data_IF_338491870530
#
_entry.id   IF_338491870530
#
_cell.length_a   1.000
_cell.length_b   1.000
_cell.length_c   1.000
_cell.angle_alpha   90.00
_cell.angle_beta   90.00
_cell.angle_gamma   90.00
#
_symmetry.space_group_name_H-M   'P 1'
#
loop_
_entity.id
_entity.type
_entity.pdbx_description
1 polymer ?
#
# COMPACT_ATOMS: atom_id res chain seq x y z
N UNK A 1 -2.80 -1.47 2.75
CA UNK A 1 -1.30 -1.53 2.88
C UNK A 1 -0.90 0.30 2.71
N UNK A 2 -0.15 1.34 3.65
CA UNK A 2 -0.21 2.41 3.45
C UNK A 2 0.99 2.71 3.47
N UNK A 3 1.89 3.34 2.12
CA UNK A 3 3.08 3.18 1.90
C UNK A 3 3.35 4.85 1.64
N UNK A 4 4.57 5.40 2.37
CA UNK A 4 5.21 6.89 2.56
C UNK A 4 6.07 6.51 1.58
N UNK A 5 6.32 7.56 0.53
CA UNK A 5 7.88 7.61 -0.18
C UNK A 5 8.32 8.71 -0.18
N UNK A 6 9.78 8.60 -0.44
CA UNK A 6 10.65 9.86 0.01
C UNK A 6 10.26 11.00 -0.93
N UNK A 7 9.37 10.87 -2.17
CA UNK A 7 9.23 11.93 -2.80
C UNK A 7 7.92 12.19 -3.32
N UNK A 8 7.70 12.94 -3.89
CA UNK A 8 5.88 13.24 -4.26
C UNK A 8 5.67 12.45 -5.77
N UNK A 9 4.77 11.41 -5.53
CA UNK A 9 4.08 10.52 -6.38
C UNK A 9 3.09 11.04 -7.84
N UNK A 10 4.31 11.22 -8.76
CA UNK A 10 2.99 11.39 -9.68
C UNK A 10 3.12 10.43 -10.85
N UNK A 11 2.45 10.33 -11.97
CA UNK A 11 2.45 9.87 -12.66
C UNK A 11 1.93 8.30 -12.30
N UNK A 12 1.72 7.53 -11.39
CA UNK A 12 2.10 6.27 -11.16
C UNK A 12 0.85 5.45 -12.03
N UNK A 13 1.75 4.77 -12.71
CA UNK A 13 0.14 4.13 -13.19
C UNK A 13 -0.35 2.87 -13.04
N UNK A 14 -1.54 2.41 -13.16
CA UNK A 14 -2.12 1.43 -12.62
C UNK A 14 -1.40 0.27 -12.33
N UNK A 15 -1.23 -0.46 -11.80
CA UNK A 15 -0.96 -1.85 -11.20
C UNK A 15 -1.82 -3.18 -11.50
N UNK A 16 -1.94 -4.14 -12.45
CA UNK A 16 -2.94 -4.94 -12.55
C UNK A 16 -2.44 -5.89 -11.51
N UNK A 17 -3.98 -6.17 -10.79
CA UNK A 17 -3.77 -6.41 -9.27
C UNK A 17 -3.29 -6.11 -8.10
N UNK A 18 -3.27 -5.46 -8.06
CA UNK A 18 -3.34 -4.11 -7.25
C UNK A 18 -4.45 -2.78 -7.38
N UNK A 19 -5.04 -2.38 -6.07
CA UNK A 19 -5.37 -1.21 -6.27
C UNK A 19 -4.78 -0.15 -5.79
N UNK A 20 -4.26 0.72 -6.55
CA UNK A 20 -3.19 1.80 -5.95
C UNK A 20 -4.12 2.95 -5.73
N UNK A 21 -4.42 3.98 -4.78
CA UNK A 21 -5.19 4.74 -4.39
C UNK A 21 -4.37 5.54 -3.78
N UNK A 22 -4.06 7.38 -4.15
CA UNK A 22 -2.83 8.18 -3.63
C UNK A 22 -4.09 8.58 -2.60
N UNK A 23 -3.31 9.06 -1.72
CA UNK A 23 -3.71 9.96 -0.28
C UNK A 23 -3.19 11.28 -0.47
N UNK A 24 -2.11 11.25 -0.53
CA UNK A 24 -1.71 12.77 -0.97
C UNK A 24 -0.29 12.69 -1.56
N UNK A 25 0.73 13.87 -1.52
CA UNK A 25 1.69 14.05 -2.47
C UNK A 25 2.40 12.73 -2.58
N UNK A 26 2.99 12.86 -1.29
CA UNK A 26 3.93 11.49 -1.16
C UNK A 26 3.42 9.94 -0.76
N UNK A 27 1.78 10.02 -0.29
CA UNK A 27 1.57 8.33 0.90
C UNK A 27 0.55 7.95 -0.49
N UNK A 28 0.32 6.44 -0.79
CA UNK A 28 -0.50 6.25 -1.64
C UNK A 28 -1.01 4.60 -0.96
N UNK A 29 -2.36 4.73 -0.53
CA UNK A 29 -2.72 2.98 -0.31
C UNK A 29 -2.60 2.25 -1.03
N UNK A 30 -2.40 1.20 -1.03
CA UNK A 30 -2.05 -0.37 -1.96
C UNK A 30 -3.16 -1.18 -1.19
N UNK A 31 -4.10 -1.51 -1.87
CA UNK A 31 -4.76 -3.22 -1.40
C UNK A 31 -4.17 -4.11 -2.63
N UNK A 32 -3.64 -5.09 -2.30
CA UNK A 32 -3.78 -6.32 -2.72
C UNK A 32 -4.55 -7.55 -2.51
N UNK A 33 -4.82 -8.44 -3.77
CA UNK A 33 -5.89 -9.93 -2.68
C UNK A 33 -4.76 -10.71 -2.09
N UNK A 34 -5.15 -11.52 -1.52
CA UNK A 34 -4.82 -12.33 -0.66
C UNK A 34 -4.12 -13.14 -1.62
N UNK A 35 -2.44 -13.69 -1.19
CA UNK A 35 -1.78 -14.69 -2.04
C UNK A 35 -0.77 -13.79 -3.08
N UNK A 36 -1.51 -12.13 -3.50
CA UNK A 36 -0.91 -12.06 -4.36
C UNK A 36 0.42 -11.13 -3.48
N UNK A 37 1.56 -10.86 -4.35
CA UNK A 37 2.74 -10.92 -3.51
C UNK A 37 3.14 -9.02 -3.33
N UNK A 38 3.43 -9.07 -2.48
CA UNK A 38 3.16 -7.04 -2.09
C UNK A 38 4.42 -6.63 -2.75
N UNK A 39 5.66 -7.66 -3.02
CA UNK A 39 7.20 -7.16 -3.80
C UNK A 39 6.98 -7.16 -5.32
N UNK A 40 5.59 -7.12 -5.77
CA UNK A 40 5.27 -7.03 -7.17
C UNK A 40 4.69 -5.42 -7.42
N UNK A 41 4.54 -4.59 -6.56
CA UNK A 41 3.84 -3.18 -5.90
C UNK A 41 5.32 -2.75 -6.00
N UNK A 42 5.90 -3.20 -5.00
CA UNK A 42 7.51 -2.49 -4.83
C UNK A 42 7.89 -2.30 -6.36
N UNK A 43 8.20 -3.47 -6.97
CA UNK A 43 9.31 -3.54 -8.23
C UNK A 43 8.21 -2.56 -9.13
N UNK A 44 7.02 -2.09 -9.41
CA UNK A 44 6.43 -1.12 -9.85
C UNK A 44 6.68 0.14 -9.58
N UNK A 45 6.49 0.22 -7.97
CA UNK A 45 7.37 1.78 -7.40
C UNK A 45 8.60 1.67 -7.88
N UNK A 46 9.51 0.95 -7.85
CA UNK A 46 10.97 1.12 -8.08
C UNK A 46 11.08 1.47 -9.18
N UNK A 47 10.18 0.65 -10.44
CA UNK A 47 10.46 0.91 -11.80
C UNK A 47 10.20 2.71 -12.50
N UNK A 48 9.20 2.87 -11.60
CA UNK A 48 9.03 4.22 -11.19
C UNK A 48 9.38 5.37 -10.98
N UNK A 49 10.72 5.03 -10.19
CA UNK A 49 11.89 6.13 -9.59
C UNK A 49 11.11 6.27 -7.82
N UNK A 50 10.04 5.75 -7.46
CA UNK A 50 9.10 6.02 -6.39
C UNK A 50 10.06 5.23 -5.14
N UNK A 51 10.64 6.02 -4.54
CA UNK A 51 11.41 5.17 -3.04
C UNK A 51 10.37 4.95 -2.04
N UNK A 52 10.09 3.83 -1.94
CA UNK A 52 9.39 3.34 -0.44
C UNK A 52 10.33 3.89 1.03
N UNK A 53 9.94 4.93 1.59
CA UNK A 53 10.87 5.13 3.31
C UNK A 53 10.22 4.25 4.05
N UNK A 54 8.90 4.26 3.97
CA UNK A 54 7.96 3.33 5.20
C UNK A 54 6.58 2.81 4.95
N UNK A 55 6.23 1.19 5.50
CA UNK A 55 5.10 0.87 4.98
C UNK A 55 4.82 0.94 6.36
N UNK A 56 2.85 1.15 6.42
CA UNK A 56 2.02 0.46 7.86
C UNK A 56 1.35 -0.15 7.48
N UNK A 57 0.54 -1.11 8.08
CA UNK A 57 -0.72 -1.89 7.60
C UNK A 57 -1.75 -0.96 7.78
N UNK A 58 -2.76 -0.64 7.38
CA UNK A 58 -4.18 -0.14 7.46
C UNK A 58 -4.54 -0.83 8.13
N UNK A 59 -4.27 -0.47 9.71
CA UNK A 59 -4.97 -1.64 11.07
C UNK A 59 -6.18 -0.70 11.42
N UNK A 60 -7.03 -1.02 11.18
CA UNK A 60 -8.48 -0.60 11.69
C UNK A 60 -7.90 -1.23 13.01
N UNK A 61 -8.11 -0.49 14.55
CA UNK A 61 -7.97 -1.45 15.49
C UNK A 61 -9.31 -1.86 16.13
N UNK A 62 -10.31 -1.04 15.34
CA UNK A 62 -12.10 -1.74 15.99
C UNK A 62 -11.91 -3.57 15.20
N UNK A 63 -10.92 -3.71 14.17
CA UNK A 63 -11.36 -5.09 13.46
C UNK A 63 -10.88 -5.85 13.96
N UNK A 64 -9.08 -5.48 14.85
CA UNK A 64 -8.62 -6.52 15.91
C UNK A 64 -9.53 -6.85 16.67
N UNK A 65 -9.81 -5.81 17.58
CA UNK A 65 -11.10 -6.01 19.04
C UNK A 65 -12.03 -6.85 18.62
N UNK A 66 -12.79 -6.56 17.40
CA UNK A 66 -13.91 -7.78 16.80
C UNK A 66 -13.22 -8.92 16.76
N UNK A 67 -12.17 -9.34 15.75
CA UNK A 67 -11.74 -10.69 16.38
C UNK A 67 -11.44 -11.41 17.61
N UNK A 68 -10.84 -10.91 18.64
CA UNK A 68 -10.63 -11.51 19.79
C UNK A 68 -12.07 -11.68 20.67
N UNK A 69 -13.35 -11.08 20.68
CA UNK A 69 -14.45 -11.55 21.57
C UNK A 69 -15.01 -12.94 20.53
N UNK A 70 -15.06 -13.15 19.04
CA UNK A 70 -15.07 -14.40 18.52
C UNK A 70 -14.56 -15.55 18.63
N UNK A 71 -13.87 -16.17 19.44
CA UNK A 71 -13.33 -17.21 20.03
C UNK A 71 -13.90 -17.77 21.73
#
# INVERSE_FOLDING_TARGET
FLLDASSEINDLQPLEGAEITQLDESTIEVTIRKGDSINRVFSHLEEHQIVIESMRNKTNRLEELFMEMVE
#
